data_IF_536755055809
#
_entry.id   IF_536755055809
#
_cell.length_a   1.000
_cell.length_b   1.000
_cell.length_c   1.000
_cell.angle_alpha   90.00
_cell.angle_beta   90.00
_cell.angle_gamma   90.00
#
_symmetry.space_group_name_H-M   'P 1'
#
loop_
_entity.id
_entity.type
_entity.pdbx_description
1 polymer ?
#
# COMPACT_ATOMS: atom_id res chain seq x y z
N UNK A 1 -31.26 -28.44 -4.82
CA UNK A 1 -30.16 -27.16 -4.10
C UNK A 1 -29.07 -27.76 -3.28
N UNK A 2 -28.42 -27.35 -3.98
CA UNK A 2 -27.10 -27.16 -3.25
C UNK A 2 -25.85 -26.71 -4.16
N UNK A 3 -25.57 -25.39 -4.15
CA UNK A 3 -24.70 -24.34 -4.39
C UNK A 3 -23.48 -24.67 -3.91
N UNK A 4 -22.66 -25.22 -4.69
CA UNK A 4 -20.74 -24.93 -4.15
C UNK A 4 -19.92 -24.57 -5.07
N UNK A 5 -20.08 -23.32 -5.69
CA UNK A 5 -19.26 -22.50 -6.60
C UNK A 5 -17.55 -23.15 -6.03
N UNK A 6 -16.89 -23.72 -6.46
CA UNK A 6 -15.45 -24.39 -6.22
C UNK A 6 -14.45 -22.56 -5.95
N UNK A 7 -14.66 -23.26 -4.74
CA UNK A 7 -13.76 -22.08 -3.86
C UNK A 7 -12.34 -22.21 -3.97
N UNK A 8 -11.92 -22.73 -5.05
CA UNK A 8 -10.11 -23.10 -5.23
C UNK A 8 -9.56 -22.12 -6.44
N UNK A 9 -10.34 -21.00 -6.23
CA UNK A 9 -9.18 -20.01 -7.35
C UNK A 9 -8.44 -19.73 -6.46
N UNK A 10 -7.09 -20.92 -6.41
CA UNK A 10 -5.80 -20.19 -5.87
C UNK A 10 -5.02 -19.06 -6.78
N UNK A 11 -5.25 -17.74 -6.31
CA UNK A 11 -4.49 -16.60 -6.87
C UNK A 11 -3.53 -17.02 -6.92
N UNK A 12 -2.59 -17.35 -8.30
CA UNK A 12 -1.59 -17.34 -8.34
C UNK A 12 -0.86 -16.29 -7.68
N UNK A 13 -0.44 -15.99 -6.63
CA UNK A 13 0.50 -14.79 -5.94
C UNK A 13 2.04 -15.44 -6.08
N UNK A 14 1.94 -15.31 -7.39
CA UNK A 14 3.47 -15.07 -8.07
C UNK A 14 4.44 -14.57 -6.73
N UNK A 15 5.42 -15.48 -6.45
CA UNK A 15 5.99 -14.40 -5.30
C UNK A 15 6.45 -13.29 -5.60
N UNK A 16 6.15 -12.47 -5.21
CA UNK A 16 6.98 -10.75 -5.54
C UNK A 16 7.97 -11.23 -4.61
N UNK A 17 8.70 -11.19 -5.18
CA UNK A 17 10.04 -11.04 -4.49
C UNK A 17 10.59 -9.70 -4.16
N UNK A 18 10.18 -9.21 -3.26
CA UNK A 18 10.06 -8.11 -2.50
C UNK A 18 11.50 -7.21 -2.38
N UNK A 19 12.79 -8.05 -3.01
CA UNK A 19 14.27 -7.51 -3.56
C UNK A 19 14.37 -7.14 -4.54
N UNK A 20 13.66 -8.15 -5.20
CA UNK A 20 13.76 -8.29 -6.72
C UNK A 20 12.93 -6.80 -7.41
N UNK A 21 11.97 -6.77 -6.78
CA UNK A 21 11.02 -5.87 -7.43
C UNK A 21 11.20 -4.37 -6.45
N UNK A 22 12.72 -4.03 -5.41
CA UNK A 22 12.76 -3.04 -5.23
C UNK A 22 13.84 -1.89 -5.86
N UNK A 23 12.57 -0.67 -6.27
CA UNK A 23 13.20 0.00 -7.12
C UNK A 23 13.58 1.27 -6.15
N UNK A 24 15.31 1.75 -6.44
CA UNK A 24 15.43 2.98 -5.77
C UNK A 24 14.59 4.01 -6.75
N UNK A 25 14.27 4.65 -6.52
CA UNK A 25 13.41 5.88 -6.54
C UNK A 25 14.36 6.99 -6.19
N UNK A 26 14.96 7.80 -7.66
CA UNK A 26 15.87 8.99 -7.96
C UNK A 26 15.42 9.85 -6.53
N UNK A 27 16.11 10.88 -5.60
CA UNK A 27 16.10 11.33 -5.15
C UNK A 27 15.47 12.68 -5.91
N UNK A 28 15.77 12.73 -7.04
CA UNK A 28 14.96 13.95 -7.85
C UNK A 28 13.46 13.78 -8.21
N UNK A 29 13.22 12.41 -7.98
CA UNK A 29 11.27 11.76 -8.34
C UNK A 29 11.06 12.15 -6.97
N UNK A 30 11.98 12.29 -5.61
CA UNK A 30 10.83 12.63 -4.38
C UNK A 30 10.75 14.28 -4.65
N UNK A 31 11.58 15.32 -4.85
CA UNK A 31 12.04 16.70 -5.66
C UNK A 31 10.60 17.11 -5.94
N UNK A 32 10.25 16.24 -7.17
CA UNK A 32 8.55 16.15 -7.83
C UNK A 32 7.54 16.49 -7.15
N UNK A 33 7.27 15.98 -5.93
CA UNK A 33 5.62 15.16 -5.04
C UNK A 33 5.50 16.42 -4.77
N UNK A 34 4.47 16.90 -5.06
CA UNK A 34 3.74 16.93 -3.88
C UNK A 34 3.65 16.92 -2.10
N UNK A 35 3.93 18.03 -1.28
CA UNK A 35 4.18 17.86 -0.04
C UNK A 35 2.76 17.01 0.57
N UNK A 36 3.03 16.29 1.24
CA UNK A 36 2.26 15.52 2.10
C UNK A 36 1.88 16.52 3.13
N UNK A 37 0.24 16.98 3.75
CA UNK A 37 -0.12 17.69 4.45
C UNK A 37 0.68 17.14 6.05
N UNK A 38 1.42 18.02 6.49
CA UNK A 38 1.30 17.42 8.06
C UNK A 38 -0.09 17.33 8.76
N UNK A 39 0.40 16.54 9.88
CA UNK A 39 -0.82 16.07 10.38
C UNK A 39 -0.85 17.43 11.51
N UNK A 40 -2.20 17.63 11.71
CA UNK A 40 -2.97 19.05 11.91
C UNK A 40 -2.16 18.62 13.81
N UNK A 41 -1.53 19.24 14.38
CA UNK A 41 -1.35 18.89 15.97
C UNK A 41 -2.77 19.51 16.46
N UNK A 42 -3.47 18.63 17.13
CA UNK A 42 -4.81 18.89 17.45
C UNK A 42 -4.93 19.27 18.85
N UNK A 43 -5.23 20.31 19.42
CA UNK A 43 -5.48 20.96 20.69
C UNK A 43 -6.28 19.89 21.06
N UNK A 44 -5.34 19.44 22.66
CA UNK A 44 -6.12 18.72 23.59
C UNK A 44 -7.18 18.92 24.15
N UNK A 45 -8.62 18.85 24.07
CA UNK A 45 -9.66 18.95 24.20
C UNK A 45 -9.97 18.21 25.53
N UNK A 46 -10.41 19.13 26.69
CA UNK A 46 -11.07 19.06 27.74
C UNK A 46 -12.11 18.34 27.84
N UNK A 47 -12.80 17.22 28.44
CA UNK A 47 -13.60 16.56 28.85
C UNK A 47 -14.44 16.92 29.70
#
# INVERSE_FOLDING_TARGET
MNKHPNENKKQNIKKLNTEENAIYSDPKDSSNMQPLPQPKDYDEIEY
#
